data_IF_505019091825
#
_entry.id   IF_505019091825
#
_cell.length_a   1.000
_cell.length_b   1.000
_cell.length_c   1.000
_cell.angle_alpha   90.00
_cell.angle_beta   90.00
_cell.angle_gamma   90.00
#
_symmetry.space_group_name_H-M   'P 1'
#
loop_
_entity.id
_entity.type
_entity.pdbx_description
1 polymer ?
#
# COMPACT_ATOMS: atom_id res chain seq x y z
N UNK A 1 -15.43 -3.34 3.96
CA UNK A 1 -15.84 -4.08 2.27
C UNK A 1 -14.10 -4.66 2.43
N UNK A 2 -14.35 -5.51 1.28
CA UNK A 2 -13.11 -6.23 1.41
C UNK A 2 -12.32 -5.77 0.07
N UNK A 3 -13.26 -5.53 -0.78
CA UNK A 3 -12.76 -4.76 -1.88
C UNK A 3 -11.66 -3.25 -1.67
N UNK A 4 -11.90 -2.62 -0.56
CA UNK A 4 -11.46 -1.56 -0.23
C UNK A 4 -10.22 -2.06 0.85
N UNK A 5 -10.35 -2.83 1.43
CA UNK A 5 -8.72 -3.88 2.02
C UNK A 5 -8.10 -4.32 1.06
N UNK A 6 -7.82 -5.05 0.55
CA UNK A 6 -7.54 -5.55 -0.81
C UNK A 6 -6.78 -4.11 -2.31
N UNK A 7 -7.67 -3.00 -1.84
CA UNK A 7 -6.82 -1.85 -3.17
C UNK A 7 -6.45 -1.49 -1.85
N UNK A 8 -6.17 -1.02 -0.22
CA UNK A 8 -5.59 -0.49 0.50
C UNK A 8 -3.85 -1.24 0.33
N UNK A 9 -4.45 -2.54 0.27
CA UNK A 9 -3.26 -3.39 0.76
C UNK A 9 -2.47 -3.55 -0.45
N UNK A 10 -3.19 -3.74 -2.05
CA UNK A 10 -2.27 -3.16 -2.93
C UNK A 10 -1.45 -2.20 -3.26
N UNK A 11 -1.84 -0.56 -3.07
CA UNK A 11 -1.16 0.30 -2.65
C UNK A 11 -0.17 0.40 -1.56
N UNK A 12 0.11 -0.14 -1.01
CA UNK A 12 1.16 -0.47 0.03
C UNK A 12 1.84 -0.78 -0.44
N UNK A 13 1.54 -1.98 -0.61
CA UNK A 13 2.83 -3.16 -1.51
C UNK A 13 3.19 -2.92 -2.72
N UNK A 14 2.51 -1.78 -3.51
CA UNK A 14 3.01 -0.99 -4.65
C UNK A 14 3.91 0.14 -3.96
N UNK A 15 3.82 0.70 -2.63
CA UNK A 15 4.51 1.75 -2.57
C UNK A 15 4.13 3.38 -3.20
N UNK A 16 2.77 3.38 -3.24
CA UNK A 16 2.07 4.09 -3.35
C UNK A 16 1.33 5.26 -2.10
N UNK A 17 1.61 4.09 -1.38
CA UNK A 17 1.46 5.06 0.26
C UNK A 17 2.30 4.66 1.26
N UNK A 18 2.72 5.37 1.71
CA UNK A 18 4.29 4.96 2.87
C UNK A 18 3.69 4.40 4.34
N UNK A 19 2.05 4.43 4.47
CA UNK A 19 1.57 4.11 6.15
C UNK A 19 0.01 3.27 5.96
N UNK A 20 0.40 1.98 6.25
CA UNK A 20 -1.30 1.30 6.32
C UNK A 20 -1.77 1.00 7.50
N UNK A 21 -2.77 1.68 7.80
CA UNK A 21 -3.52 1.82 9.00
C UNK A 21 -5.01 0.59 9.35
N UNK A 22 -4.69 -0.08 10.34
CA UNK A 22 -5.73 -1.52 10.20
C UNK A 22 -5.70 -1.93 11.63
N UNK A 23 -6.87 -3.02 11.65
CA UNK A 23 -7.23 -3.29 13.41
C UNK A 23 -6.18 -4.50 13.04
N UNK A 24 -6.62 -5.27 13.95
CA UNK A 24 -6.06 -6.78 13.84
C UNK A 24 -6.55 -8.13 13.02
N UNK A 25 -8.06 -7.80 13.02
CA UNK A 25 -8.85 -8.70 11.84
C UNK A 25 -8.35 -8.08 10.76
N UNK A 26 -7.98 -6.70 10.52
CA UNK A 26 -7.66 -5.94 8.80
C UNK A 26 -6.27 -6.93 8.33
N UNK A 27 -5.56 -6.83 9.70
CA UNK A 27 -4.15 -7.45 9.83
C UNK A 27 -3.67 -8.58 9.70
N UNK A 28 -4.69 -9.78 9.98
CA UNK A 28 -4.97 -11.28 9.79
C UNK A 28 -4.49 -11.28 8.44
N UNK A 29 -3.81 -12.30 8.18
CA UNK A 29 -3.32 -13.08 6.80
C UNK A 29 -2.62 -11.72 5.72
N UNK A 30 -2.47 -10.56 6.35
CA UNK A 30 -1.68 -9.78 5.14
C UNK A 30 -0.50 -10.43 5.04
N UNK A 31 -0.23 -10.84 3.62
CA UNK A 31 1.00 -10.82 3.01
C UNK A 31 1.51 -9.59 2.76
N UNK A 32 2.66 -9.05 3.71
CA UNK A 32 3.31 -7.83 3.42
C UNK A 32 4.56 -8.16 3.27
N UNK A 33 5.54 -8.45 2.35
CA UNK A 33 6.98 -8.98 2.69
C UNK A 33 7.57 -7.55 2.71
N UNK A 34 8.86 -7.58 3.99
CA UNK A 34 9.51 -6.67 4.33
C UNK A 34 8.98 -5.56 5.08
N UNK A 35 8.22 -5.34 6.13
CA UNK A 35 7.27 -3.84 6.95
C UNK A 35 8.65 -3.95 7.16
N UNK A 36 8.99 -3.22 7.72
CA UNK A 36 10.24 -2.24 8.03
C UNK A 36 10.21 -1.36 9.44
N UNK A 37 8.98 -1.33 9.28
CA UNK A 37 8.09 -0.52 11.11
C UNK A 37 6.89 -0.81 10.79
N UNK A 38 6.55 -1.38 11.88
CA UNK A 38 5.29 -1.65 13.02
C UNK A 38 4.90 -0.36 14.05
N UNK A 39 3.76 0.53 13.88
CA UNK A 39 3.76 1.27 15.13
C UNK A 39 2.26 0.81 15.84
N UNK A 40 2.55 0.75 16.81
CA UNK A 40 1.28 0.04 18.19
C UNK A 40 0.44 1.38 18.62
N UNK A 41 -0.50 1.69 17.50
CA UNK A 41 -1.50 3.20 18.12
C UNK A 41 -1.67 2.98 19.34
N UNK A 42 -2.33 1.65 20.07
CA UNK A 42 -2.72 1.30 21.21
C UNK A 42 -1.83 -0.20 21.30
N UNK A 43 -1.61 -0.51 22.85
CA UNK A 43 -1.07 -1.62 23.06
C UNK A 43 -2.23 -2.51 23.25
N UNK A 44 -2.08 -3.84 22.81
CA UNK A 44 -2.84 -5.03 22.47
C UNK A 44 -3.70 -5.31 24.40
N UNK A 45 -4.54 -5.28 24.66
CA UNK A 45 -4.54 -6.58 26.09
C UNK A 45 -3.72 -7.65 26.04
N UNK A 46 -3.46 -8.37 25.19
CA UNK A 46 -2.63 -9.64 25.28
C UNK A 46 -1.02 -9.32 24.31
N UNK A 47 -0.10 -10.34 25.49
CA UNK A 47 1.08 -10.21 25.05
C UNK A 47 1.53 -11.20 23.78
N UNK A 48 0.45 -11.68 23.50
CA UNK A 48 0.37 -12.73 22.08
C UNK A 48 -0.25 -12.04 21.00
N UNK A 49 -1.11 -11.12 21.14
CA UNK A 49 -1.50 -10.20 20.22
C UNK A 49 -0.02 -9.61 19.88
N UNK A 50 0.79 -8.67 20.99
CA UNK A 50 1.67 -7.88 20.65
C UNK A 50 2.72 -8.39 19.68
N UNK A 51 3.08 -9.72 19.96
CA UNK A 51 3.88 -10.79 19.36
C UNK A 51 3.51 -11.43 18.02
N UNK A 52 2.41 -11.00 17.68
CA UNK A 52 1.76 -11.32 16.22
C UNK A 52 2.09 -10.26 15.33
N UNK A 53 1.08 -9.06 16.09
CA UNK A 53 1.50 -7.76 15.34
C UNK A 53 2.88 -7.68 15.13
N UNK A 54 4.10 -8.02 15.86
CA UNK A 54 5.45 -7.71 15.90
C UNK A 54 6.06 -8.60 14.78
N UNK A 55 5.52 -9.65 14.54
CA UNK A 55 5.85 -10.96 13.61
C UNK A 55 5.02 -10.27 12.25
N UNK A 56 4.90 -9.09 11.74
CA UNK A 56 4.51 -8.72 10.97
C UNK A 56 6.28 -7.91 10.07
N UNK A 57 7.33 -7.50 11.32
CA UNK A 57 8.55 -6.84 10.48
C UNK A 57 9.66 -8.13 11.03
N UNK A 58 10.41 -7.84 10.22
CA UNK A 58 11.87 -8.47 11.07
C UNK A 58 11.52 -10.70 10.31
N UNK A 59 10.93 -10.50 9.34
CA UNK A 59 10.62 -12.08 8.74
C UNK A 59 11.85 -12.63 7.83
N UNK A 60 12.48 -13.64 8.34
CA UNK A 60 13.47 -14.40 7.90
C UNK A 60 14.89 -13.51 8.10
N UNK A 61 15.35 -12.71 7.52
CA UNK A 61 16.63 -11.99 7.90
C UNK A 61 16.53 -10.89 7.98
N UNK A 62 15.26 -10.22 7.69
CA UNK A 62 15.14 -8.84 7.93
C UNK A 62 15.23 -8.01 9.20
N UNK A 63 15.66 -6.81 9.76
CA UNK A 63 15.41 -6.51 11.01
C UNK A 63 14.19 -5.29 10.32
N UNK A 64 13.67 -5.21 11.47
CA UNK A 64 12.35 -4.59 11.97
C UNK A 64 12.71 -3.45 13.09
N UNK A 65 11.62 -2.60 13.17
CA UNK A 65 11.67 -2.00 14.71
C UNK A 65 9.92 -1.79 14.88
N UNK A 66 9.59 -2.08 16.00
CA UNK A 66 7.86 -1.49 16.80
C UNK A 66 8.34 -0.12 17.39
N UNK A 67 7.60 0.24 17.22
CA UNK A 67 7.32 1.68 18.07
C UNK A 67 5.59 1.62 18.46
N UNK A 68 5.73 1.72 19.93
CA UNK A 68 4.53 1.70 21.08
C UNK A 68 4.38 3.04 20.92
N UNK A 69 3.23 3.81 20.88
CA UNK A 69 2.21 4.81 21.57
C UNK A 69 1.86 4.99 22.35
N UNK A 70 2.58 5.46 24.06
CA UNK A 70 2.13 5.23 25.23
C UNK A 70 1.13 6.59 25.69
N UNK A 71 0.20 6.94 25.89
CA UNK A 71 -0.51 8.33 26.69
C UNK A 71 -0.39 8.30 28.46
N UNK A 72 0.63 9.20 28.23
CA UNK A 72 0.74 9.40 29.95
C UNK A 72 -0.99 8.62 30.95
N UNK A 73 -1.74 8.77 30.71
CA UNK A 73 -3.37 8.27 31.05
C UNK A 73 -3.56 6.81 31.29
N UNK A 74 -2.44 6.23 30.14
CA UNK A 74 -2.58 4.40 29.87
C UNK A 74 -2.51 3.90 30.92
N UNK A 75 -3.44 3.22 31.50
CA UNK A 75 -2.88 2.03 32.12
C UNK A 75 -1.98 1.18 31.43
N UNK A 76 -0.95 1.10 32.00
CA UNK A 76 0.75 0.25 32.33
C UNK A 76 0.20 -1.49 31.90
N UNK A 77 0.85 -2.33 30.74
CA UNK A 77 0.63 -3.85 30.68
C UNK A 77 1.71 -4.09 31.42
N UNK A 78 1.55 -5.78 32.30
CA UNK A 78 2.45 -6.22 32.60
C UNK A 78 3.37 -6.77 32.13
N UNK A 79 3.44 -7.33 30.94
CA UNK A 79 3.88 -7.83 29.81
C UNK A 79 5.00 -6.62 28.94
N UNK A 80 4.97 -5.45 29.16
CA UNK A 80 5.67 -4.38 28.31
C UNK A 80 6.34 -3.92 29.10
N UNK A 81 8.13 -3.70 28.17
CA UNK A 81 8.76 -2.82 29.37
C UNK A 81 8.89 -1.61 28.67
N UNK A 82 8.60 -0.85 30.05
CA UNK A 82 8.29 0.96 29.51
C UNK A 82 9.90 1.52 30.09
N UNK A 83 11.51 0.82 30.18
CA UNK A 83 12.18 1.33 30.39
C UNK A 83 12.50 1.28 29.03
N UNK A 84 12.29 1.17 28.08
CA UNK A 84 13.13 0.95 26.52
C UNK A 84 13.35 1.96 26.17
N UNK A 85 13.77 2.23 25.28
CA UNK A 85 14.38 3.53 24.38
C UNK A 85 12.75 4.75 24.20
N UNK A 86 13.07 5.76 24.84
CA UNK A 86 11.98 6.57 24.60
C UNK A 86 12.67 7.65 23.21
N UNK A 87 11.77 7.84 22.32
CA UNK A 87 11.99 8.89 21.17
C UNK A 87 11.00 10.14 21.10
N UNK A 88 11.88 10.99 21.24
CA UNK A 88 11.24 12.31 21.26
C UNK A 88 10.48 12.56 19.54
N UNK A 89 9.39 13.15 19.45
CA UNK A 89 9.07 13.72 18.44
C UNK A 89 8.94 14.81 18.25
N UNK A 90 8.78 15.85 19.28
CA UNK A 90 8.66 17.11 19.09
C UNK A 90 9.64 17.87 17.95
N UNK A 91 10.65 17.18 18.03
CA UNK A 91 11.70 18.12 16.98
C UNK A 91 11.27 17.29 15.48
N UNK A 92 10.59 16.69 15.24
CA UNK A 92 10.01 16.48 13.72
C UNK A 92 10.17 17.79 13.19
N UNK A 93 10.91 17.98 12.33
CA UNK A 93 11.04 19.44 11.74
C UNK A 93 10.33 19.19 10.01
N UNK A 94 10.25 18.03 9.52
CA UNK A 94 9.35 17.28 8.10
C UNK A 94 8.91 16.53 7.61
N UNK A 95 7.86 16.52 7.09
CA UNK A 95 6.93 15.64 6.58
C UNK A 95 7.71 14.73 5.94
N UNK A 96 7.29 13.25 6.08
CA UNK A 96 7.91 12.36 5.27
C UNK A 96 7.87 12.49 3.43
N UNK A 97 9.08 12.29 3.15
CA UNK A 97 8.71 12.44 1.08
C UNK A 97 7.89 11.40 0.99
N UNK A 98 7.08 12.20 -0.32
CA UNK A 98 5.65 11.72 -1.16
C UNK A 98 6.30 10.15 -1.80
N UNK A 99 5.28 9.64 -2.12
CA UNK A 99 5.22 8.14 -2.31
C UNK A 99 6.01 8.10 -3.65
N UNK A 100 6.59 7.21 -4.01
CA UNK A 100 7.24 7.53 -5.64
C UNK A 100 6.33 6.93 -6.50
N UNK A 101 5.69 5.82 -6.43
CA UNK A 101 4.77 5.25 -6.98
C UNK A 101 2.95 5.82 -6.99
N UNK A 102 2.02 5.85 -7.82
CA UNK A 102 1.22 5.91 -7.84
C UNK A 102 0.39 4.53 -8.07
N UNK A 103 -0.88 4.26 -7.76
CA UNK A 103 -1.32 3.08 -8.26
C UNK A 103 -2.42 3.34 -9.42
N UNK A 104 -2.23 2.72 -10.33
CA UNK A 104 -3.21 3.07 -11.94
C UNK A 104 -4.26 1.30 -11.20
N UNK A 105 -5.62 2.13 -11.62
CA UNK A 105 -6.97 0.94 -11.76
C UNK A 105 -7.15 0.67 -13.38
N UNK A 106 -7.07 -0.43 -13.66
CA UNK A 106 -7.38 -0.77 -14.90
C UNK A 106 -8.55 -1.87 -14.58
N UNK A 107 -9.74 -1.42 -15.24
CA UNK A 107 -10.90 -2.09 -15.39
C UNK A 107 -10.62 -3.23 -16.39
N UNK A 108 -10.04 -4.06 -16.44
CA UNK A 108 -9.84 -5.04 -17.32
C UNK A 108 -8.63 -6.39 -16.12
N UNK A 109 -8.96 -7.64 -16.65
CA UNK A 109 -8.19 -8.51 -15.62
C UNK A 109 -7.70 -10.11 -16.31
N UNK A 110 -8.02 -11.27 -16.05
CA UNK A 110 -7.37 -12.35 -16.59
C UNK A 110 -8.65 -12.66 -17.18
N UNK A 111 -9.76 -12.61 -16.78
CA UNK A 111 -11.19 -12.93 -17.82
C UNK A 111 -11.18 -11.98 -19.27
N UNK A 112 -10.56 -10.99 -19.05
CA UNK A 112 -10.52 -10.34 -20.13
C UNK A 112 -8.93 -10.49 -21.04
N UNK A 113 -8.36 -11.50 -20.55
CA UNK A 113 -7.20 -12.39 -21.69
C UNK A 113 -5.95 -11.12 -21.56
N UNK A 114 -6.25 -10.32 -19.99
CA UNK A 114 -4.94 -9.39 -19.98
C UNK A 114 -4.03 -9.79 -19.05
N UNK A 115 -2.63 -9.98 -19.17
CA UNK A 115 -1.52 -10.65 -18.42
C UNK A 115 -0.53 -9.33 -18.28
N UNK A 116 0.28 -9.17 -17.79
CA UNK A 116 1.58 -8.09 -17.26
C UNK A 116 2.18 -7.72 -18.25
N UNK A 117 2.44 -8.52 -19.37
CA UNK A 117 2.81 -8.22 -20.40
C UNK A 117 2.14 -7.07 -21.23
N UNK A 118 0.68 -7.51 -21.82
CA UNK A 118 0.49 -6.84 -22.52
C UNK A 118 0.16 -5.43 -21.57
N UNK A 119 -0.19 -5.26 -20.08
CA UNK A 119 -0.30 -3.81 -19.55
C UNK A 119 1.35 -3.40 -19.80
N UNK A 120 2.49 -3.72 -19.86
CA UNK A 120 3.90 -3.11 -19.62
C UNK A 120 3.90 -2.82 -21.06
N UNK A 121 3.67 -3.54 -22.09
CA UNK A 121 3.71 -2.99 -23.91
C UNK A 121 2.67 -2.23 -23.46
N UNK A 122 1.80 -2.13 -23.23
CA UNK A 122 0.86 -0.94 -23.85
C UNK A 122 1.39 0.26 -22.88
N UNK A 123 1.79 0.32 -21.98
CA UNK A 123 2.05 1.40 -21.23
C UNK A 123 3.48 2.13 -21.95
N UNK A 124 4.04 1.25 -22.11
CA UNK A 124 5.59 1.70 -23.00
C UNK A 124 5.41 1.83 -24.56
N UNK A 125 4.64 1.24 -25.36
CA UNK A 125 4.49 1.56 -26.51
C UNK A 125 3.55 2.86 -26.79
N UNK A 126 2.29 3.03 -25.99
CA UNK A 126 1.52 3.91 -26.29
C UNK A 126 1.48 5.12 -24.98
N UNK A 127 1.85 4.89 -23.62
CA UNK A 127 1.96 5.69 -22.73
C UNK A 127 3.64 6.08 -22.89
N UNK A 128 4.29 5.42 -23.39
CA UNK A 128 5.47 6.24 -23.47
C UNK A 128 6.41 6.03 -22.57
N UNK A 129 6.16 4.98 -21.72
CA UNK A 129 6.83 4.79 -20.32
C UNK A 129 8.41 3.94 -20.76
N UNK A 130 9.09 4.06 -19.82
CA UNK A 130 10.54 3.39 -19.80
C UNK A 130 10.09 2.03 -18.48
N UNK A 131 10.71 1.07 -18.60
CA UNK A 131 10.39 -0.24 -17.89
C UNK A 131 10.62 0.06 -16.74
N UNK A 132 11.67 1.26 -16.15
CA UNK A 132 11.84 2.07 -14.85
C UNK A 132 10.98 2.37 -14.06
N UNK A 133 9.80 2.87 -15.14
CA UNK A 133 8.70 3.98 -14.76
C UNK A 133 7.43 3.26 -14.27
N UNK A 134 7.75 1.42 -14.57
CA UNK A 134 6.78 0.42 -14.10
C UNK A 134 7.12 0.03 -12.96
N UNK A 135 6.18 0.16 -11.72
CA UNK A 135 6.42 -0.97 -10.61
C UNK A 135 5.63 -2.04 -10.78
N UNK A 136 5.38 -2.58 -9.31
CA UNK A 136 4.47 -3.53 -9.43
C UNK A 136 3.39 -3.34 -10.12
N UNK A 137 2.96 -4.73 -10.65
CA UNK A 137 1.70 -4.95 -11.94
C UNK A 137 0.90 -6.47 -11.21
N UNK A 138 -0.36 -6.72 -10.61
CA UNK A 138 -1.27 -7.43 -10.29
C UNK A 138 -2.72 -7.31 -11.00
N UNK A 139 -2.40 -8.71 -11.72
CA UNK A 139 -3.45 -9.23 -12.44
C UNK A 139 -4.51 -9.96 -11.77
N UNK A 140 -5.56 -9.69 -11.68
CA UNK A 140 -6.86 -9.95 -11.06
C UNK A 140 -7.59 -10.78 -11.82
N UNK A 141 -8.83 -11.04 -11.90
CA UNK A 141 -9.83 -11.79 -12.44
C UNK A 141 -10.63 -10.58 -13.71
N UNK A 142 -10.67 -9.35 -13.35
CA UNK A 142 -11.82 -9.02 -13.61
C UNK A 142 -11.32 -7.31 -13.82
N UNK A 143 -10.17 -7.17 -13.11
CA UNK A 143 -9.61 -5.37 -12.80
C UNK A 143 -7.79 -5.68 -12.63
N UNK A 144 -6.99 -4.96 -13.09
CA UNK A 144 -5.74 -4.98 -12.64
C UNK A 144 -5.07 -3.68 -12.04
N UNK A 145 -4.18 -3.86 -11.23
CA UNK A 145 -3.36 -2.43 -10.64
C UNK A 145 -1.85 -2.60 -10.91
N UNK A 146 -1.45 -1.38 -11.17
CA UNK A 146 -0.23 -0.99 -11.86
C UNK A 146 0.39 0.11 -10.85
N UNK A 147 1.42 0.47 -10.69
CA UNK A 147 2.77 1.19 -9.44
C UNK A 147 2.98 1.75 -10.73
N UNK A 148 2.99 3.34 -10.93
CA UNK A 148 3.44 4.07 -11.89
C UNK A 148 4.58 5.44 -11.13
N UNK A 149 5.72 5.79 -11.71
CA UNK A 149 6.22 6.82 -11.21
C UNK A 149 5.20 8.12 -11.25
N UNK A 150 5.20 8.40 -9.78
CA UNK A 150 4.32 9.72 -9.68
C UNK A 150 4.41 10.49 -11.03
N UNK A 151 5.88 11.23 -11.06
CA UNK A 151 5.41 12.18 -12.32
C UNK A 151 5.33 11.71 -13.42
N UNK A 152 5.12 11.06 -13.81
CA UNK A 152 4.64 10.00 -15.34
C UNK A 152 3.46 9.89 -15.44
N UNK A 153 2.31 9.73 -14.17
CA UNK A 153 1.01 8.68 -14.32
C UNK A 153 0.20 10.79 -15.23
N UNK A 154 0.32 11.25 -14.72
CA UNK A 154 -0.51 12.45 -16.03
C UNK A 154 -0.14 12.10 -17.68
N UNK A 155 0.88 12.36 -17.54
CA UNK A 155 1.81 12.44 -19.13
C UNK A 155 0.77 10.94 -19.34
N UNK A 156 1.02 9.86 -19.36
CA UNK A 156 0.43 8.67 -19.20
C UNK A 156 -0.71 8.49 -19.70
N UNK A 157 -1.60 8.69 -18.70
CA UNK A 157 -3.34 9.00 -18.80
C UNK A 157 -3.68 9.49 -20.21
N UNK A 158 -2.96 10.91 -20.47
CA UNK A 158 -3.06 11.67 -21.67
C UNK A 158 -2.67 10.93 -22.81
N UNK A 159 -1.72 10.25 -22.80
CA UNK A 159 -1.00 9.93 -24.00
C UNK A 159 -2.31 8.15 -24.62
N UNK A 160 -2.63 7.75 -23.13
CA UNK A 160 -3.38 6.41 -23.69
C UNK A 160 -5.01 6.69 -23.56
N UNK A 161 -5.53 7.75 -23.28
CA UNK A 161 -6.49 8.38 -23.51
C UNK A 161 -7.97 7.92 -24.56
N UNK A 162 -7.08 7.50 -25.72
CA UNK A 162 -8.23 7.36 -26.58
C UNK A 162 -7.68 5.69 -27.27
N UNK A 163 -6.50 5.12 -26.37
CA UNK A 163 -5.86 3.91 -27.06
C UNK A 163 -6.27 2.76 -26.66
N UNK A 164 -6.52 2.16 -26.99
CA UNK A 164 -7.56 0.14 -27.22
C UNK A 164 -5.80 -0.42 -26.66
N UNK A 165 -5.93 -1.28 -25.78
CA UNK A 165 -5.22 -2.51 -25.57
C UNK A 165 -6.04 -3.64 -25.67
N UNK A 166 -4.88 -4.82 -26.47
CA UNK A 166 -5.74 -5.80 -27.46
C UNK A 166 -7.05 -5.71 -27.95
N UNK A 167 -7.09 -4.60 -28.48
CA UNK A 167 -7.93 -4.29 -29.75
C UNK A 167 -9.45 -3.46 -28.59
N UNK A 168 -9.48 -3.56 -27.58
CA UNK A 168 -10.59 -3.47 -26.48
C UNK A 168 -10.12 -1.96 -25.50
N UNK A 169 -10.89 -0.96 -25.42
CA UNK A 169 -10.65 0.45 -24.58
C UNK A 169 -10.81 -0.02 -23.02
N UNK A 170 -10.15 -0.12 -22.06
CA UNK A 170 -10.24 -0.25 -20.76
C UNK A 170 -10.14 0.88 -20.26
N UNK A 171 -11.45 1.60 -18.61
CA UNK A 171 -11.46 2.38 -17.86
C UNK A 171 -10.10 2.08 -17.43
N UNK A 172 -8.92 3.31 -17.53
CA UNK A 172 -7.37 3.45 -16.53
C UNK A 172 -7.38 4.82 -16.16
N UNK A 173 -7.04 4.65 -14.97
CA UNK A 173 -7.58 5.74 -13.79
C UNK A 173 -6.66 5.81 -12.36
N UNK A 174 -6.11 6.91 -12.22
CA UNK A 174 -5.47 6.47 -10.52
C UNK A 174 -6.20 5.81 -9.32
N UNK A 175 -6.12 4.86 -8.64
CA UNK A 175 -6.90 4.37 -7.58
C UNK A 175 -7.13 4.86 -6.36
N UNK A 176 -7.89 5.39 -6.70
CA UNK A 176 -8.18 6.12 -5.95
C UNK A 176 -8.74 6.14 -4.14
N UNK A 177 -8.60 6.11 -3.00
CA UNK A 177 -9.17 5.81 -1.95
C UNK A 177 -10.60 5.91 -1.96
N UNK A 178 -11.72 5.25 -1.41
CA UNK A 178 -13.17 5.41 -1.78
C UNK A 178 -13.22 6.38 -0.23
N UNK A 179 -13.12 7.41 -0.42
CA UNK A 179 -14.02 8.00 0.96
C UNK A 179 -15.70 8.05 0.59
N UNK A 180 -15.86 7.49 1.30
CA UNK A 180 -17.42 7.23 1.62
C UNK A 180 -17.75 8.82 1.81
N UNK A 181 -18.42 10.02 1.01
CA UNK A 181 -19.53 10.69 1.73
C UNK A 181 -20.20 10.62 3.11
N UNK A 182 -19.68 10.58 4.38
CA UNK A 182 -20.88 10.54 4.50
C UNK A 182 -22.01 11.09 4.35
N UNK A 183 -23.34 11.02 4.06
CA UNK A 183 -23.97 11.83 4.14
C UNK A 183 -24.71 12.82 5.12
N UNK A 184 -24.40 13.61 5.26
CA UNK A 184 -25.00 14.47 6.86
C UNK A 184 -26.73 14.08 6.86
#
# INVERSE_FOLDING_TARGET
>A
DQDERERALIQFRNGSVSYLITTDLGARGLDIPEMKHVIHYHLPAKEDEFTHRNGRTARMLATGTAYVLIHETEKKSDYFDYGKRRLDVSSAKSLPKAPLYQTLYISGGKKNKLNKIDIVGFFSQKGKLEKDDIGLIEVKDFISFVAVKYPKVKSLLQNIKEEKMKGKKYKIEVARKVIKKEEE
#
